data_IF_402338283981
#
_entry.id   IF_402338283981
#
_cell.length_a   1.000
_cell.length_b   1.000
_cell.length_c   1.000
_cell.angle_alpha   90.00
_cell.angle_beta   90.00
_cell.angle_gamma   90.00
#
_symmetry.space_group_name_H-M   'P 1'
#
loop_
_entity.id
_entity.type
_entity.pdbx_description
1 polymer ?
#
# COMPACT_ATOMS: atom_id res chain seq x y z
N UNK A 1 37.54 -53.97 70.08
CA UNK A 1 36.96 -53.15 71.01
C UNK A 1 35.86 -52.07 70.25
N UNK A 2 34.65 -51.79 70.73
CA UNK A 2 33.39 -50.83 70.17
C UNK A 2 33.69 -49.91 69.90
N UNK A 3 32.82 -48.98 68.46
CA UNK A 3 31.48 -49.60 68.18
C UNK A 3 31.24 -48.36 66.75
N UNK A 4 30.49 -48.85 65.77
CA UNK A 4 29.47 -48.53 65.31
C UNK A 4 29.60 -47.09 64.46
N UNK A 5 29.53 -46.32 63.50
CA UNK A 5 28.37 -46.43 62.57
C UNK A 5 28.54 -45.45 61.32
N UNK A 6 28.69 -46.56 60.57
CA UNK A 6 27.76 -46.50 59.00
C UNK A 6 27.25 -45.54 58.64
N UNK A 7 27.12 -45.75 56.68
CA UNK A 7 26.16 -45.32 56.16
C UNK A 7 26.88 -43.84 54.93
N UNK A 8 26.81 -43.64 53.96
CA UNK A 8 26.26 -44.36 53.11
C UNK A 8 26.65 -44.07 51.40
N UNK A 9 27.39 -44.65 50.65
CA UNK A 9 27.24 -45.33 49.10
C UNK A 9 26.34 -43.98 48.55
N UNK A 10 27.18 -44.10 47.11
CA UNK A 10 27.18 -44.39 45.97
C UNK A 10 28.13 -43.76 44.74
N UNK A 11 28.03 -44.04 43.64
CA UNK A 11 28.58 -43.83 42.86
C UNK A 11 28.00 -42.47 41.90
N UNK A 12 28.96 -41.80 41.05
CA UNK A 12 28.46 -41.86 39.43
C UNK A 12 29.12 -40.49 39.28
N UNK A 13 30.44 -40.83 38.51
CA UNK A 13 30.06 -40.64 36.75
C UNK A 13 29.07 -39.45 36.48
N UNK A 14 29.90 -37.84 36.45
CA UNK A 14 29.35 -36.83 36.07
C UNK A 14 29.30 -37.07 34.50
N UNK A 15 28.35 -36.81 34.39
CA UNK A 15 27.54 -37.06 33.11
C UNK A 15 27.27 -35.34 32.26
N UNK A 16 27.74 -35.18 31.34
CA UNK A 16 27.41 -33.91 30.70
C UNK A 16 26.10 -33.34 30.97
N UNK A 17 26.37 -31.92 31.52
CA UNK A 17 24.75 -31.47 31.14
C UNK A 17 24.79 -30.37 30.54
N UNK A 18 24.47 -30.21 29.41
CA UNK A 18 24.05 -29.04 29.08
C UNK A 18 23.28 -27.87 29.61
N UNK A 19 23.78 -27.41 29.41
CA UNK A 19 23.04 -25.90 30.24
C UNK A 19 22.23 -25.00 28.67
N UNK A 20 21.26 -25.70 28.60
CA UNK A 20 20.39 -24.97 27.28
C UNK A 20 19.58 -23.77 28.39
N UNK A 21 20.28 -22.63 28.61
CA UNK A 21 19.77 -21.09 28.98
C UNK A 21 20.16 -19.95 28.47
N UNK A 22 20.36 -20.02 26.78
CA UNK A 22 19.86 -18.84 25.87
C UNK A 22 18.91 -18.56 26.08
N UNK A 23 18.25 -18.05 27.11
CA UNK A 23 17.58 -17.43 27.35
C UNK A 23 17.62 -16.22 26.22
N UNK A 24 17.40 -16.09 25.21
CA UNK A 24 17.28 -14.95 24.27
C UNK A 24 17.33 -13.68 24.63
N UNK A 25 18.08 -12.59 24.52
CA UNK A 25 18.00 -11.19 24.93
C UNK A 25 16.92 -10.74 24.08
N UNK A 26 15.97 -9.86 24.98
CA UNK A 26 14.83 -9.71 24.42
C UNK A 26 14.88 -8.15 24.06
N UNK A 27 15.67 -8.10 22.64
CA UNK A 27 15.82 -7.35 22.20
C UNK A 27 15.08 -5.83 22.07
N UNK A 28 14.69 -4.56 22.97
CA UNK A 28 13.75 -3.96 22.86
C UNK A 28 13.06 -3.74 21.57
N UNK A 29 11.61 -3.61 21.53
CA UNK A 29 11.21 -3.04 19.80
C UNK A 29 11.99 -1.84 19.44
N UNK A 30 12.53 -1.78 17.98
CA UNK A 30 13.07 -1.21 17.54
C UNK A 30 11.82 -0.39 16.78
N UNK A 31 11.72 1.04 16.94
CA UNK A 31 11.22 1.87 16.07
C UNK A 31 10.96 1.42 14.62
N UNK A 32 9.87 1.44 14.40
CA UNK A 32 10.12 1.03 12.98
C UNK A 32 9.38 2.21 12.06
N UNK A 33 10.18 2.94 11.13
CA UNK A 33 10.00 4.17 11.10
C UNK A 33 8.90 3.96 9.20
N UNK A 34 9.71 2.88 8.88
CA UNK A 34 8.51 2.22 7.02
C UNK A 34 8.64 0.85 7.24
N UNK A 35 7.54 0.43 6.19
CA UNK A 35 7.20 -0.57 6.09
C UNK A 35 7.26 -0.66 4.38
N UNK A 36 8.17 -1.30 3.42
CA UNK A 36 7.73 -1.88 1.93
C UNK A 36 7.43 -3.09 1.66
N UNK A 37 6.25 -2.78 0.84
CA UNK A 37 6.09 -4.05 0.53
C UNK A 37 6.47 -4.37 -0.94
N UNK A 38 6.55 -5.58 -0.94
CA UNK A 38 7.47 -5.94 -1.92
C UNK A 38 6.75 -7.40 -2.79
N UNK A 39 6.62 -6.89 -4.19
CA UNK A 39 5.53 -7.91 -4.89
C UNK A 39 6.62 -9.22 -5.22
N UNK A 40 7.58 -9.05 -5.33
CA UNK A 40 8.59 -9.98 -5.51
C UNK A 40 8.52 -10.65 -7.28
N UNK A 41 8.72 -11.97 -7.39
CA UNK A 41 8.60 -12.74 -8.44
C UNK A 41 8.73 -13.68 -8.44
N UNK A 42 7.51 -14.72 -9.50
CA UNK A 42 7.40 -16.09 -9.25
C UNK A 42 6.70 -16.08 -8.33
N UNK A 43 5.75 -15.78 -7.66
CA UNK A 43 5.19 -15.63 -6.31
C UNK A 43 5.89 -15.75 -4.97
N UNK A 44 6.92 -15.03 -5.10
CA UNK A 44 7.55 -14.89 -4.20
C UNK A 44 7.63 -13.73 -3.62
N UNK A 45 7.05 -12.78 -2.59
CA UNK A 45 7.26 -11.55 -2.13
C UNK A 45 8.04 -11.31 -1.01
N UNK A 46 8.00 -9.78 -0.38
CA UNK A 46 8.96 -10.04 0.87
C UNK A 46 8.07 -9.01 1.74
N UNK A 47 8.57 -8.48 2.69
CA UNK A 47 8.25 -7.17 3.29
C UNK A 47 9.82 -6.88 3.81
N UNK A 48 10.36 -5.35 3.65
CA UNK A 48 11.08 -4.45 3.85
C UNK A 48 10.61 -3.94 4.98
N UNK A 49 11.82 -3.64 6.06
CA UNK A 49 12.16 -2.79 7.44
C UNK A 49 12.87 -1.76 7.45
N UNK A 50 12.55 -0.50 7.40
CA UNK A 50 13.43 0.89 7.90
C UNK A 50 13.01 1.17 9.36
N UNK A 51 14.18 0.96 10.05
CA UNK A 51 14.26 1.29 11.50
C UNK A 51 14.57 2.78 11.71
N UNK A 52 14.09 3.21 12.73
CA UNK A 52 14.27 4.98 13.15
C UNK A 52 15.90 5.37 13.38
N UNK A 53 16.59 4.21 13.17
CA UNK A 53 17.94 3.96 13.44
C UNK A 53 19.26 3.71 12.39
N UNK A 54 18.13 4.11 11.14
CA UNK A 54 18.50 3.71 9.75
C UNK A 54 18.98 2.58 9.41
N UNK A 55 18.74 1.34 10.44
CA UNK A 55 18.73 -0.24 10.06
C UNK A 55 17.75 -0.41 9.29
N UNK A 56 18.57 -1.31 8.24
CA UNK A 56 17.50 -1.73 6.84
C UNK A 56 17.19 -3.08 7.12
N UNK A 57 16.10 -3.53 7.00
CA UNK A 57 15.97 -5.28 7.23
C UNK A 57 15.18 -5.38 5.82
N UNK A 58 15.82 -6.09 4.82
CA UNK A 58 15.58 -6.56 3.60
C UNK A 58 14.38 -7.18 2.84
N UNK A 59 14.25 -8.49 4.28
CA UNK A 59 13.78 -9.75 3.87
C UNK A 59 13.39 -9.71 5.49
N UNK A 60 12.33 -9.03 6.32
CA UNK A 60 12.25 -8.97 7.73
C UNK A 60 11.57 -10.06 7.67
N UNK A 61 10.04 -10.15 7.06
CA UNK A 61 8.88 -11.59 6.62
C UNK A 61 9.86 -12.72 6.97
N UNK A 62 10.93 -13.01 5.93
CA UNK A 62 11.81 -13.97 5.61
C UNK A 62 12.48 -14.14 7.04
N UNK A 63 13.18 -13.80 7.64
CA UNK A 63 13.84 -13.50 8.60
C UNK A 63 13.10 -13.83 10.40
N UNK A 64 11.95 -13.46 10.35
CA UNK A 64 10.83 -13.45 11.19
C UNK A 64 10.69 -14.83 11.94
N UNK A 65 10.15 -15.17 10.40
CA UNK A 65 9.86 -16.63 9.83
C UNK A 65 9.90 -17.75 9.91
N UNK A 66 11.18 -17.72 9.11
CA UNK A 66 12.29 -18.80 8.61
C UNK A 66 11.76 -19.24 7.42
N UNK A 67 10.77 -18.38 6.65
CA UNK A 67 10.23 -18.90 5.38
C UNK A 67 10.07 -17.63 4.11
N UNK A 68 9.73 -18.36 3.52
CA UNK A 68 9.83 -17.36 2.12
C UNK A 68 7.99 -16.56 2.47
N UNK A 69 7.78 -15.66 1.66
CA UNK A 69 6.61 -15.43 2.40
C UNK A 69 6.00 -15.54 0.11
N UNK A 70 4.75 -16.59 0.44
CA UNK A 70 4.22 -16.94 -0.92
C UNK A 70 2.93 -15.84 -1.29
N UNK A 71 2.87 -16.19 -2.31
CA UNK A 71 1.79 -14.73 -3.03
C UNK A 71 2.94 -13.67 -3.41
N UNK A 72 2.06 -13.15 -4.67
CA UNK A 72 2.76 -11.51 -4.26
C UNK A 72 1.69 -10.71 -3.59
N UNK A 73 2.26 -9.79 -2.86
CA UNK A 73 1.66 -9.21 -1.70
C UNK A 73 1.25 -8.02 -2.30
N UNK A 74 0.37 -7.48 -2.27
CA UNK A 74 -0.47 -6.37 -2.61
C UNK A 74 -0.22 -4.56 -1.67
N UNK A 75 -1.16 -5.14 -0.31
CA UNK A 75 -1.45 -4.15 0.67
C UNK A 75 -0.96 -4.81 1.58
N UNK A 76 -0.90 -3.75 2.99
CA UNK A 76 -0.14 -3.79 4.27
C UNK A 76 -1.65 -2.96 4.86
N UNK A 77 -2.01 -3.37 5.80
CA UNK A 77 -2.83 -2.57 6.78
C UNK A 77 -2.39 -2.80 8.36
N UNK A 78 -3.09 -1.66 9.35
CA UNK A 78 -3.00 -2.27 10.85
C UNK A 78 -4.43 -2.25 11.10
N UNK A 79 -4.64 -3.22 11.87
CA UNK A 79 -6.05 -3.45 12.15
C UNK A 79 -5.90 -4.35 13.13
N UNK A 80 -6.75 -3.94 14.41
CA UNK A 80 -6.63 -4.54 15.60
C UNK A 80 -5.05 -5.30 16.32
N UNK A 81 -4.66 -3.80 16.10
CA UNK A 81 -2.73 -3.91 16.64
C UNK A 81 -2.35 -5.31 15.97
N UNK A 82 -2.54 -5.67 14.51
CA UNK A 82 -1.92 -6.48 13.72
C UNK A 82 -1.61 -5.92 12.38
N UNK A 83 -0.56 -6.37 11.74
CA UNK A 83 -0.85 -6.25 10.28
C UNK A 83 -1.27 -7.29 9.50
N UNK A 84 -2.12 -6.90 8.90
CA UNK A 84 -2.92 -7.71 7.68
C UNK A 84 -2.05 -7.20 6.37
N UNK A 85 -1.57 -8.21 5.96
CA UNK A 85 -0.56 -8.34 4.42
C UNK A 85 -1.37 -9.03 3.28
N UNK A 86 -2.27 -8.71 2.59
CA UNK A 86 -2.68 -9.41 1.56
C UNK A 86 -1.89 -9.67 0.24
N UNK A 87 -1.78 -11.22 -0.18
CA UNK A 87 -1.43 -11.75 -1.59
C UNK A 87 -1.53 -12.12 -2.03
N UNK A 88 -1.83 -11.89 -3.67
CA UNK A 88 -2.65 -12.24 -4.42
C UNK A 88 -2.68 -13.88 -5.43
N UNK A 89 -1.43 -14.48 -5.12
CA UNK A 89 -1.06 -15.65 -5.86
C UNK A 89 0.05 -16.42 -5.42
N UNK A 90 -0.08 -17.33 -4.87
CA UNK A 90 -1.20 -18.07 -4.07
C UNK A 90 -2.03 -16.58 -3.16
N UNK A 91 -3.56 -16.88 -3.61
CA UNK A 91 -4.46 -15.96 -2.52
C UNK A 91 -4.67 -15.99 -0.91
N UNK A 92 -3.64 -14.66 -0.27
CA UNK A 92 -3.81 -15.43 1.30
C UNK A 92 -3.72 -13.98 1.37
N UNK A 93 -4.17 -14.01 3.06
CA UNK A 93 -3.86 -12.58 3.97
C UNK A 93 -2.80 -13.43 5.09
N UNK A 94 -1.63 -13.27 4.97
CA UNK A 94 -0.66 -12.89 6.07
C UNK A 94 -1.55 -12.09 7.49
N UNK A 95 -1.26 -12.34 8.76
CA UNK A 95 -1.51 -11.71 9.69
C UNK A 95 0.05 -11.69 10.66
N UNK A 96 0.30 -10.72 10.96
CA UNK A 96 1.82 -10.39 11.29
C UNK A 96 1.63 -9.86 12.65
N UNK A 97 2.30 -10.16 13.93
CA UNK A 97 3.29 -9.33 14.77
C UNK A 97 3.27 -7.85 14.32
N UNK A 98 3.12 -6.71 14.86
CA UNK A 98 3.53 -5.57 14.17
C UNK A 98 4.86 -5.64 14.79
N UNK A 99 5.57 -5.85 15.50
CA UNK A 99 6.41 -5.86 16.46
C UNK A 99 7.89 -6.73 16.11
N UNK A 100 7.32 -7.78 15.76
CA UNK A 100 8.49 -8.94 15.62
C UNK A 100 8.42 -9.29 13.93
N UNK A 101 7.20 -9.36 13.56
CA UNK A 101 7.22 -9.42 12.20
C UNK A 101 6.79 -11.22 11.93
N UNK A 102 6.35 -11.92 13.26
CA UNK A 102 5.94 -13.25 13.26
C UNK A 102 4.63 -13.18 12.74
N UNK A 103 4.58 -14.26 11.99
CA UNK A 103 3.26 -14.20 11.09
C UNK A 103 2.35 -15.03 12.40
N UNK A 104 1.18 -14.49 12.96
CA UNK A 104 0.49 -14.86 14.02
C UNK A 104 -1.02 -15.81 13.22
N UNK A 105 -1.21 -15.87 12.37
CA UNK A 105 -1.94 -16.36 11.36
C UNK A 105 -1.77 -16.37 9.66
N UNK A 106 -2.12 -17.25 9.59
CA UNK A 106 -2.35 -17.35 7.40
C UNK A 106 -3.78 -17.63 7.39
N UNK A 107 -4.38 -16.55 6.28
CA UNK A 107 -5.90 -17.19 6.21
C UNK A 107 -5.80 -17.45 4.67
N UNK A 108 -5.49 -18.99 4.15
CA UNK A 108 -5.56 -19.15 2.72
C UNK A 108 -7.16 -19.24 1.99
N UNK A 109 -7.16 -18.42 1.18
CA UNK A 109 -8.28 -18.42 0.10
C UNK A 109 -8.89 -20.02 -0.40
N UNK A 110 -9.98 -20.33 -0.07
CA UNK A 110 -10.41 -21.92 -0.38
C UNK A 110 -10.87 -21.70 -2.03
N UNK A 111 -11.18 -20.54 -2.44
CA UNK A 111 -11.34 -20.32 -3.99
C UNK A 111 -10.25 -19.58 -4.31
N UNK A 112 -10.53 -19.51 -5.64
CA UNK A 112 -9.23 -18.83 -6.81
C UNK A 112 -9.80 -17.53 -6.41
N UNK A 113 -8.92 -16.30 -6.05
CA UNK A 113 -8.67 -15.34 -5.55
C UNK A 113 -7.46 -14.55 -5.96
N UNK A 114 -7.65 -13.38 -5.75
CA UNK A 114 -6.29 -12.00 -5.73
C UNK A 114 -7.02 -10.74 -5.11
N UNK A 115 -6.48 -11.01 -3.95
CA UNK A 115 -6.78 -10.22 -2.62
C UNK A 115 -6.27 -9.02 -3.01
N UNK A 116 -6.35 -8.09 -3.15
CA UNK A 116 -5.44 -6.44 -3.52
C UNK A 116 -5.81 -6.03 -2.06
N UNK A 117 -6.87 -4.76 -1.97
CA UNK A 117 -6.74 -3.70 -0.66
C UNK A 117 -7.53 -4.33 0.28
N UNK A 118 -7.12 -4.00 1.43
CA UNK A 118 -8.09 -3.83 3.12
C UNK A 118 -8.13 -3.15 3.51
N UNK A 119 -9.56 -3.17 4.00
CA UNK A 119 -9.88 -1.74 5.01
C UNK A 119 -10.81 -2.47 6.30
N UNK A 120 -10.52 -2.30 7.30
CA UNK A 120 -11.57 -1.99 8.66
C UNK A 120 -13.26 -1.73 7.88
N UNK A 121 -14.17 -2.39 8.61
CA UNK A 121 -15.79 -2.11 7.99
C UNK A 121 -15.85 -1.97 9.38
N UNK A 122 -15.44 -2.81 10.69
CA UNK A 122 -15.84 -2.52 12.17
C UNK A 122 -14.80 -2.70 13.02
N UNK A 123 -15.03 -3.09 14.54
CA UNK A 123 -13.95 -3.54 15.03
C UNK A 123 -13.52 -5.02 15.39
N UNK A 124 -14.64 -5.50 14.52
CA UNK A 124 -14.42 -7.39 14.38
C UNK A 124 -13.90 -7.39 13.05
N UNK A 125 -14.32 -6.60 12.41
CA UNK A 125 -14.48 -7.14 11.11
C UNK A 125 -13.82 -6.19 9.10
N UNK A 126 -13.49 -6.49 9.05
CA UNK A 126 -12.79 -6.01 7.15
C UNK A 126 -13.00 -6.59 5.98
N UNK A 127 -13.08 -5.54 5.14
CA UNK A 127 -13.30 -5.83 3.56
C UNK A 127 -12.28 -6.22 3.19
N UNK A 128 -11.64 -7.14 2.26
CA UNK A 128 -10.59 -7.15 1.59
C UNK A 128 -11.28 -7.54 -0.29
N UNK A 129 -10.93 -6.53 -0.57
CA UNK A 129 -10.86 -6.00 -1.92
C UNK A 129 -10.29 -7.19 -2.85
N UNK A 130 -10.78 -7.86 -3.70
CA UNK A 130 -10.58 -9.06 -4.85
C UNK A 130 -10.66 -8.07 -6.43
N UNK A 131 -9.78 -8.59 -7.27
CA UNK A 131 -9.59 -8.16 -8.75
C UNK A 131 -10.59 -9.81 -9.16
N UNK A 132 -11.00 -10.65 -8.87
CA UNK A 132 -11.87 -11.64 -8.87
C UNK A 132 -13.35 -11.87 -8.70
N UNK A 133 -14.39 -11.07 -8.86
CA UNK A 133 -15.34 -11.20 -9.00
C UNK A 133 -15.89 -11.41 -7.55
N UNK A 134 -15.07 -11.37 -6.33
CA UNK A 134 -15.48 -11.21 -5.21
C UNK A 134 -15.21 -9.48 -4.50
N UNK A 135 -16.08 -9.89 -3.14
CA UNK A 135 -15.18 -9.24 -1.68
C UNK A 135 -14.86 -10.20 -0.77
N UNK A 136 -14.27 -10.59 0.29
CA UNK A 136 -13.88 -10.94 1.59
C UNK A 136 -14.33 -10.31 2.33
N UNK A 137 -14.80 -11.14 3.54
CA UNK A 137 -15.25 -10.54 4.63
C UNK A 137 -14.13 -11.12 6.09
N UNK A 138 -13.70 -10.81 6.47
CA UNK A 138 -12.36 -11.43 7.63
C UNK A 138 -13.15 -10.84 8.76
N UNK A 139 -13.10 -11.83 9.70
CA UNK A 139 -12.84 -11.70 11.09
C UNK A 139 -11.69 -11.18 11.58
N UNK A 140 -11.36 -9.58 12.41
CA UNK A 140 -10.16 -9.64 12.58
C UNK A 140 -9.60 -9.87 13.91
N UNK A 141 -10.55 -10.51 14.55
CA UNK A 141 -10.39 -10.83 15.73
C UNK A 141 -9.89 -12.33 15.72
N UNK A 142 -11.09 -12.91 16.02
CA UNK A 142 -10.01 -14.19 15.20
C UNK A 142 -9.93 -15.03 13.95
N UNK A 143 -9.30 -13.92 13.66
CA UNK A 143 -8.46 -13.95 11.83
C UNK A 143 -9.22 -15.39 10.87
N UNK A 144 -10.54 -14.79 10.81
CA UNK A 144 -11.21 -16.20 9.47
C UNK A 144 -11.75 -15.31 8.51
N UNK A 145 -12.26 -16.49 7.78
CA UNK A 145 -12.61 -15.56 6.74
C UNK A 145 -14.21 -15.96 7.05
N UNK A 146 -15.09 -14.78 7.09
CA UNK A 146 -16.11 -14.73 7.77
C UNK A 146 -17.51 -15.34 6.29
N UNK A 147 -17.24 -14.70 5.49
CA UNK A 147 -17.92 -14.45 3.92
C UNK A 147 -17.34 -14.41 3.36
N UNK A 148 -17.19 -15.35 1.50
CA UNK A 148 -16.88 -14.49 0.34
C UNK A 148 -17.91 -14.41 -0.64
N UNK A 149 -18.11 -12.62 -0.71
CA UNK A 149 -19.01 -12.24 -1.46
C UNK A 149 -19.23 -12.50 -3.07
N UNK A 150 -19.58 -13.34 -3.51
CA UNK A 150 -19.37 -13.47 -4.89
C UNK A 150 -20.09 -11.89 -5.72
N UNK A 151 -19.46 -11.10 -6.04
CA UNK A 151 -19.74 -9.78 -6.98
C UNK A 151 -20.19 -10.64 -8.29
N UNK A 152 -20.88 -9.45 -9.53
CA UNK A 152 -21.58 -10.05 -10.65
C UNK A 152 -19.78 -9.77 -11.49
N UNK A 153 -19.78 -10.83 -12.79
CA UNK A 153 -19.05 -10.97 -13.60
C UNK A 153 -17.85 -9.67 -14.16
N UNK A 154 -18.50 -8.32 -14.20
CA UNK A 154 -18.12 -7.54 -14.61
C UNK A 154 -17.10 -7.08 -13.42
N UNK A 155 -17.35 -7.15 -11.81
CA UNK A 155 -16.64 -6.58 -11.49
C UNK A 155 -15.92 -7.02 -10.72
N UNK A 156 -14.54 -6.55 -10.43
CA UNK A 156 -13.43 -6.82 -9.49
C UNK A 156 -12.79 -5.12 -9.15
N UNK A 157 -12.49 -5.63 -7.57
CA UNK A 157 -11.99 -4.14 -7.04
C UNK A 157 -10.28 -4.31 -6.94
N UNK A 158 -9.73 -3.39 -7.25
CA UNK A 158 -8.02 -3.04 -7.01
C UNK A 158 -7.95 -2.36 -5.16
N UNK A 159 -8.86 -1.13 -5.22
CA UNK A 159 -8.49 -0.32 -4.35
C UNK A 159 -10.00 0.21 -3.79
N UNK A 160 -9.96 -0.23 -3.01
CA UNK A 160 -11.29 0.52 -1.99
C UNK A 160 -11.45 1.63 -0.89
N UNK A 161 -12.41 2.01 -0.57
CA UNK A 161 -12.58 3.52 0.35
C UNK A 161 -13.48 3.23 0.92
N UNK A 162 -13.76 3.86 2.92
CA UNK A 162 -15.05 3.55 3.60
C UNK A 162 -14.81 5.00 3.97
N UNK A 163 -16.37 5.56 3.90
CA UNK A 163 -16.89 6.97 3.78
C UNK A 163 -18.23 6.70 3.96
N UNK A 164 -18.82 7.45 5.56
CA UNK A 164 -20.26 7.78 5.53
C UNK A 164 -20.97 6.21 5.68
N UNK A 165 -20.44 4.88 5.82
CA UNK A 165 -21.28 4.03 5.88
C UNK A 165 -20.98 3.02 4.88
N UNK A 166 -20.64 3.88 3.66
CA UNK A 166 -20.56 3.37 2.67
C UNK A 166 -18.85 2.58 2.36
N UNK A 167 -19.07 1.04 1.52
CA UNK A 167 -17.76 0.91 0.53
C UNK A 167 -18.22 1.32 -1.00
N UNK A 168 -16.82 1.55 -1.00
CA UNK A 168 -16.80 2.77 -2.72
C UNK A 168 -15.57 1.31 -3.00
N UNK A 169 -15.46 0.83 -4.39
CA UNK A 169 -14.47 0.23 -4.81
C UNK A 169 -14.55 0.62 -6.54
N UNK A 170 -13.33 0.54 -7.06
CA UNK A 170 -13.08 1.05 -8.12
C UNK A 170 -13.79 -0.50 -8.89
N UNK A 171 -14.25 -0.29 -10.48
CA UNK A 171 -14.54 -1.17 -11.24
C UNK A 171 -13.43 -1.32 -12.33
N UNK A 172 -12.69 -2.49 -12.47
CA UNK A 172 -11.88 -2.61 -13.22
C UNK A 172 -12.17 -2.53 -14.99
N UNK A 173 -12.97 -3.06 -15.47
CA UNK A 173 -13.20 -3.07 -16.96
C UNK A 173 -14.57 -2.29 -17.37
N UNK A 174 -15.00 -1.49 -16.25
CA UNK A 174 -16.27 -0.17 -16.36
C UNK A 174 -15.99 0.44 -15.85
N UNK A 175 -17.14 1.83 -16.81
CA UNK A 175 -16.77 3.05 -16.14
C UNK A 175 -18.00 3.72 -14.52
N UNK A 176 -17.33 3.13 -13.45
CA UNK A 176 -17.55 3.70 -12.35
C UNK A 176 -17.03 3.51 -11.00
N UNK A 177 -17.75 3.91 -9.97
CA UNK A 177 -17.58 3.05 -8.61
C UNK A 177 -18.63 2.87 -8.19
N UNK A 178 -18.43 1.27 -7.55
CA UNK A 178 -19.54 0.63 -6.78
C UNK A 178 -19.40 1.20 -5.65
N UNK A 179 -20.90 1.01 -5.05
CA UNK A 179 -20.98 1.93 -4.06
C UNK A 179 -21.55 0.35 -3.02
N UNK A 180 -21.68 0.41 -2.21
CA UNK A 180 -21.94 -0.65 -1.25
C UNK A 180 -22.38 0.06 0.41
N UNK A 181 -23.58 -0.63 1.01
CA UNK A 181 -23.52 -0.40 2.67
C UNK A 181 -23.01 -1.08 3.08
N UNK A 182 -22.06 -0.95 3.93
CA UNK A 182 -21.13 -1.87 4.79
C UNK A 182 -22.38 -2.73 5.68
N UNK A 183 -23.17 -2.28 6.11
CA UNK A 183 -24.17 -3.10 6.85
C UNK A 183 -25.19 -4.11 6.02
N UNK A 184 -24.89 -3.85 4.82
CA UNK A 184 -25.53 -5.09 4.02
C UNK A 184 -25.29 -5.18 3.00
N UNK A 185 -24.06 -5.42 3.00
CA UNK A 185 -23.13 -5.84 1.42
C UNK A 185 -23.49 -7.19 0.54
N UNK A 186 -23.98 -7.07 -0.23
CA UNK A 186 -24.15 -7.88 -1.24
C UNK A 186 -23.67 -8.16 -2.49
N UNK A 187 -23.94 -9.21 -3.19
CA UNK A 187 -22.84 -9.65 -4.66
C UNK A 187 -23.12 -8.22 -5.74
N UNK A 188 -24.20 -7.01 -5.29
CA UNK A 188 -24.51 -6.03 -6.57
C UNK A 188 -24.27 -5.58 -6.02
N UNK A 189 -23.78 -3.70 -6.08
CA UNK A 189 -23.66 -2.67 -5.61
C UNK A 189 -25.02 -2.21 -5.33
N UNK A 190 -25.25 -0.96 -4.48
CA UNK A 190 -26.73 -0.16 -4.55
C UNK A 190 -26.50 0.61 -5.32
N UNK A 191 -25.35 1.18 -6.29
CA UNK A 191 -25.40 2.06 -7.20
C UNK A 191 -24.27 2.04 -7.78
N UNK A 192 -23.74 2.89 -8.63
CA UNK A 192 -22.77 2.44 -9.75
C UNK A 192 -22.29 4.39 -10.02
N UNK A 193 -21.24 4.66 -9.81
CA UNK A 193 -21.57 6.18 -10.21
C UNK A 193 -20.58 6.35 -11.25
N UNK A 194 -20.89 7.19 -12.34
CA UNK A 194 -20.77 7.24 -13.82
C UNK A 194 -18.87 7.73 -13.84
N UNK A 195 -18.23 7.17 -13.86
CA UNK A 195 -16.86 8.42 -13.96
C UNK A 195 -15.88 6.93 -14.77
N UNK A 196 -15.11 7.56 -15.57
CA UNK A 196 -13.79 6.77 -16.19
C UNK A 196 -12.87 5.88 -15.66
N UNK A 197 -12.69 5.52 -15.46
CA UNK A 197 -11.18 4.77 -14.70
C UNK A 197 -10.54 3.61 -15.51
N UNK A 198 -9.32 4.78 -16.17
CA UNK A 198 -8.65 3.83 -17.48
C UNK A 198 -7.62 2.92 -16.96
N UNK A 199 -7.09 2.08 -17.57
CA UNK A 199 -6.53 0.66 -17.49
C UNK A 199 -4.81 1.28 -16.42
N UNK A 200 -4.56 2.34 -16.95
CA UNK A 200 -3.01 2.71 -16.33
C UNK A 200 -3.16 3.24 -14.82
N UNK A 201 -4.41 3.39 -14.31
CA UNK A 201 -4.62 4.28 -13.24
C UNK A 201 -5.92 3.71 -12.22
N UNK A 202 -5.77 2.05 -12.24
CA UNK A 202 -6.50 1.75 -11.92
C UNK A 202 -6.18 1.12 -10.03
N UNK A 203 -4.71 1.08 -10.25
CA UNK A 203 -3.70 0.93 -9.10
C UNK A 203 -3.70 2.10 -8.15
N UNK A 204 -4.43 3.04 -8.15
CA UNK A 204 -4.12 4.62 -8.06
C UNK A 204 -5.03 4.39 -6.96
N UNK A 205 -4.51 4.54 -5.86
CA UNK A 205 -5.22 4.76 -4.25
C UNK A 205 -6.48 5.42 -4.23
N UNK A 206 -7.94 5.38 -3.95
CA UNK A 206 -8.98 5.91 -3.07
C UNK A 206 -8.49 6.59 -2.01
N UNK A 207 -8.97 7.81 -2.16
CA UNK A 207 -8.92 8.69 -0.92
C UNK A 207 -9.87 9.22 -0.19
N UNK A 208 -10.15 9.47 0.94
CA UNK A 208 -10.98 9.80 1.98
C UNK A 208 -10.37 11.04 2.78
N UNK A 209 -10.62 12.25 2.29
CA UNK A 209 -10.44 13.82 2.51
C UNK A 209 -10.70 13.97 4.05
N UNK A 210 -10.05 14.96 4.97
CA UNK A 210 -10.48 15.96 6.08
C UNK A 210 -12.48 16.30 5.93
N UNK A 211 -12.73 16.54 4.81
CA UNK A 211 -13.86 16.55 4.77
C UNK A 211 -15.18 15.85 4.01
N UNK A 212 -14.96 14.05 4.49
CA UNK A 212 -15.36 13.16 4.22
C UNK A 212 -15.76 13.15 2.57
N UNK A 213 -15.10 13.79 1.30
CA UNK A 213 -14.97 14.13 0.03
C UNK A 213 -14.07 12.60 -0.31
N UNK A 214 -15.01 12.18 -1.03
CA UNK A 214 -13.92 10.96 -1.54
C UNK A 214 -13.45 11.19 -3.04
N UNK A 215 -11.92 10.55 -3.09
CA UNK A 215 -11.32 11.69 -3.96
C UNK A 215 -10.51 10.39 -4.99
N UNK A 216 -10.45 10.26 -6.30
CA UNK A 216 -10.32 9.23 -7.26
C UNK A 216 -9.46 10.22 -8.46
N UNK A 217 -8.50 9.40 -8.75
CA UNK A 217 -7.43 9.41 -10.02
C UNK A 217 -7.87 9.13 -11.50
N UNK A 218 -8.22 10.09 -12.27
CA UNK A 218 -8.47 9.63 -13.73
C UNK A 218 -7.50 10.40 -14.97
N UNK A 219 -7.39 10.18 -16.15
CA UNK A 219 -6.92 10.49 -16.94
C UNK A 219 -8.36 10.38 -18.37
N UNK A 220 -8.24 11.37 -18.55
CA UNK A 220 -9.37 11.90 -20.34
C UNK A 220 -8.71 12.83 -21.59
N UNK A 221 -9.91 13.90 -21.43
CA UNK A 221 -9.92 14.95 -22.36
C UNK A 221 -10.83 15.82 -21.89
N UNK A 222 -10.44 16.70 -22.08
CA UNK A 222 -11.36 18.02 -21.59
C UNK A 222 -12.12 18.67 -22.61
N UNK A 223 -12.76 19.49 -22.83
CA UNK A 223 -13.80 20.09 -23.43
C UNK A 223 -13.03 20.63 -25.14
N UNK A 224 -11.89 20.57 -24.70
CA UNK A 224 -11.07 21.45 -25.96
C UNK A 224 -10.11 20.36 -26.41
N UNK A 225 -10.70 19.43 -26.43
CA UNK A 225 -9.67 17.53 -26.52
C UNK A 225 -8.53 17.51 -26.06
N UNK A 226 -8.08 18.16 -25.06
CA UNK A 226 -6.64 18.70 -24.59
C UNK A 226 -6.86 17.49 -23.72
N UNK A 227 -5.38 16.49 -24.05
CA UNK A 227 -5.88 15.49 -22.77
C UNK A 227 -5.68 16.26 -21.20
N UNK A 228 -5.84 15.34 -20.19
CA UNK A 228 -5.94 15.88 -18.83
C UNK A 228 -5.90 14.57 -17.58
N UNK A 229 -5.29 15.19 -16.73
CA UNK A 229 -5.31 14.25 -15.16
C UNK A 229 -6.56 15.09 -14.74
N UNK A 230 -7.28 14.26 -14.10
CA UNK A 230 -8.44 14.68 -13.35
C UNK A 230 -8.20 14.11 -11.41
N UNK A 231 -8.47 14.84 -10.76
CA UNK A 231 -8.76 14.20 -9.41
C UNK A 231 -10.48 14.73 -9.44
N UNK A 232 -11.00 13.46 -9.58
CA UNK A 232 -12.56 13.40 -10.06
C UNK A 232 -12.57 13.50 -8.05
N UNK A 233 -14.02 14.40 -7.71
CA UNK A 233 -13.90 14.45 -6.20
C UNK A 233 -15.97 14.16 -5.82
N UNK A 234 -16.37 13.06 -5.05
CA UNK A 234 -17.37 12.45 -4.97
C UNK A 234 -17.87 12.51 -3.45
N UNK A 235 -19.14 13.81 -3.77
CA UNK A 235 -19.63 13.45 -2.57
C UNK A 235 -20.24 12.02 -1.99
N UNK A 236 -19.96 11.41 -0.82
CA UNK A 236 -20.43 10.43 -0.55
C UNK A 236 -22.10 9.98 -0.58
N UNK A 237 -22.94 10.92 -0.05
CA UNK A 237 -23.50 11.29 0.06
C UNK A 237 -24.60 10.94 -0.38
N UNK A 238 -24.88 12.30 -1.57
CA UNK A 238 -25.19 12.67 -2.76
C UNK A 238 -25.00 11.74 -3.84
N UNK A 239 -23.94 11.45 -4.16
CA UNK A 239 -23.20 10.58 -5.07
C UNK A 239 -22.93 11.89 -6.18
N UNK A 240 -22.60 12.80 -6.03
CA UNK A 240 -22.43 13.92 -7.10
C UNK A 240 -21.03 13.90 -7.20
N UNK A 241 -20.27 14.11 -8.53
CA UNK A 241 -19.52 13.96 -9.27
C UNK A 241 -18.82 15.44 -9.46
N UNK A 242 -17.61 16.21 -8.93
CA UNK A 242 -16.64 17.13 -9.07
C UNK A 242 -15.62 16.96 -9.44
N UNK A 243 -14.95 17.91 -10.26
CA UNK A 243 -13.12 17.43 -10.51
C UNK A 243 -12.25 18.91 -10.60
N UNK A 244 -11.19 18.25 -10.27
CA UNK A 244 -9.77 19.26 -10.57
C UNK A 244 -9.71 18.89 -12.20
N UNK A 245 -9.54 19.79 -12.89
CA UNK A 245 -8.92 19.25 -14.18
C UNK A 245 -7.18 19.58 -14.49
N UNK A 246 -6.50 19.28 -14.34
CA UNK A 246 -5.41 19.26 -14.50
C UNK A 246 -4.23 19.52 -16.17
N UNK A 247 -4.68 20.02 -16.97
CA UNK A 247 -4.13 20.02 -18.21
C UNK A 247 -3.03 19.66 -18.44
N UNK A 248 -2.42 18.93 -19.98
CA UNK A 248 -1.32 18.72 -20.33
C UNK A 248 -0.74 19.48 -21.21
N UNK A 249 0.46 19.80 -21.03
CA UNK A 249 0.86 20.89 -21.81
C UNK A 249 2.39 19.96 -22.88
N UNK A 250 2.39 20.23 -24.35
CA UNK A 250 3.14 20.13 -25.26
C UNK A 250 4.00 21.19 -25.96
N UNK A 251 5.70 20.71 -26.48
CA UNK A 251 6.21 21.23 -27.25
C UNK A 251 5.35 22.51 -27.89
N UNK A 252 5.64 23.37 -27.61
CA UNK A 252 5.08 24.40 -28.82
C UNK A 252 3.92 25.18 -28.41
N UNK A 253 3.29 24.75 -27.06
CA UNK A 253 2.34 25.39 -26.38
C UNK A 253 2.85 26.45 -25.53
N UNK A 254 2.09 27.84 -25.67
CA UNK A 254 2.54 28.84 -24.88
C UNK A 254 2.72 28.93 -23.24
N UNK A 255 1.61 28.47 -22.78
CA UNK A 255 1.69 27.97 -21.62
C UNK A 255 2.67 26.60 -20.88
N UNK A 256 4.10 26.49 -21.87
CA UNK A 256 4.73 25.10 -21.64
C UNK A 256 5.81 26.20 -20.64
N UNK A 257 6.32 25.59 -19.84
CA UNK A 257 6.86 26.20 -18.70
C UNK A 257 7.23 25.32 -17.60
N UNK A 258 8.89 25.75 -16.99
CA UNK A 258 9.49 24.03 -16.09
C UNK A 258 8.49 23.69 -15.10
N UNK A 259 8.09 22.66 -15.08
CA UNK A 259 7.51 21.79 -13.98
C UNK A 259 5.75 21.79 -13.97
N UNK A 260 5.36 22.37 -15.41
CA UNK A 260 4.23 22.18 -15.89
C UNK A 260 3.72 21.01 -16.70
N UNK A 261 2.92 20.26 -15.82
CA UNK A 261 2.66 18.83 -16.48
C UNK A 261 2.55 18.83 -17.95
N UNK A 262 2.65 17.67 -18.11
CA UNK A 262 3.05 16.83 -19.83
C UNK A 262 2.49 16.06 -19.73
N UNK A 263 1.76 14.86 -18.78
CA UNK A 263 1.53 13.72 -19.12
C UNK A 263 1.26 12.80 -17.35
N UNK A 264 0.80 11.51 -18.08
CA UNK A 264 0.59 11.12 -16.35
C UNK A 264 0.85 9.61 -17.07
N UNK A 265 1.75 8.85 -16.08
CA UNK A 265 1.99 7.80 -16.25
C UNK A 265 1.98 6.64 -15.13
N UNK A 266 1.18 5.61 -15.02
CA UNK A 266 1.23 4.57 -13.80
C UNK A 266 1.13 5.08 -12.80
N UNK A 267 -0.12 6.42 -12.45
CA UNK A 267 0.00 7.27 -11.34
C UNK A 267 -0.23 6.38 -10.03
N UNK A 268 0.59 7.04 -8.60
CA UNK A 268 0.73 6.61 -7.60
C UNK A 268 0.19 8.23 -7.01
N UNK A 269 -0.27 7.68 -6.07
CA UNK A 269 -1.29 8.92 -5.02
C UNK A 269 -0.76 8.75 -3.60
N UNK A 270 -0.88 9.62 -2.82
CA UNK A 270 -0.78 9.46 -1.26
C UNK A 270 -1.25 10.72 -0.67
N UNK A 271 -2.18 10.56 0.50
CA UNK A 271 -3.17 11.21 0.91
C UNK A 271 -2.30 11.68 2.49
N UNK A 272 -2.01 12.95 3.04
CA UNK A 272 -1.19 13.33 3.57
C UNK A 272 -2.17 13.09 5.22
N UNK A 273 -1.65 12.97 6.21
CA UNK A 273 -1.72 12.41 7.31
C UNK A 273 -3.05 13.43 8.05
N UNK A 274 -2.88 14.58 7.99
CA UNK A 274 -4.20 15.83 7.82
C UNK A 274 -5.43 15.41 7.12
N UNK A 275 -5.54 14.63 6.06
CA UNK A 275 -5.70 14.20 4.90
C UNK A 275 -6.71 15.55 4.05
N UNK A 276 -5.38 17.03 4.64
CA UNK A 276 -5.72 18.03 3.71
C UNK A 276 -5.18 18.06 2.34
N UNK A 277 -4.05 17.49 2.29
CA UNK A 277 -3.21 17.33 0.87
C UNK A 277 -3.44 15.66 -0.01
N UNK A 278 -3.50 15.82 -1.26
CA UNK A 278 -3.38 14.36 -1.86
C UNK A 278 -2.38 15.29 -2.99
N UNK A 279 -0.97 13.82 -2.64
CA UNK A 279 0.08 13.73 -3.00
C UNK A 279 -0.07 13.05 -4.50
N UNK A 280 0.70 13.23 -5.54
CA UNK A 280 0.56 12.41 -6.83
C UNK A 280 1.39 13.03 -8.05
N UNK A 281 1.88 11.41 -8.52
CA UNK A 281 2.61 11.36 -9.66
C UNK A 281 2.17 12.08 -10.86
N UNK A 282 3.01 13.05 -11.79
CA UNK A 282 2.40 13.60 -13.23
C UNK A 282 4.03 13.48 -14.00
N UNK A 283 4.10 13.21 -15.23
CA UNK A 283 5.12 13.74 -16.13
C UNK A 283 5.14 16.02 -16.25
N UNK A 284 6.44 16.16 -15.98
CA UNK A 284 6.46 17.69 -15.59
C UNK A 284 7.12 17.92 -16.42
N UNK A 285 6.98 19.35 -17.58
CA UNK A 285 8.33 19.73 -18.16
C UNK A 285 9.65 20.00 -17.25
N UNK A 286 10.49 19.19 -17.77
CA UNK A 286 11.86 19.25 -17.02
C UNK A 286 13.09 20.03 -18.20
N UNK A 287 12.57 20.10 -19.73
CA UNK A 287 13.37 21.28 -20.52
C UNK A 287 12.11 21.33 -21.92
N UNK A 288 12.69 22.88 -21.36
CA UNK A 288 10.94 23.62 -22.33
C UNK A 288 11.24 23.05 -23.93
N UNK A 289 12.70 23.98 -24.63
CA UNK A 289 13.62 23.77 -25.35
C UNK A 289 13.16 22.02 -26.44
N UNK A 290 13.69 21.16 -25.33
CA UNK A 290 13.43 19.93 -26.57
C UNK A 290 12.23 18.77 -26.07
N UNK A 291 11.36 19.78 -25.22
CA UNK A 291 9.75 18.89 -24.92
C UNK A 291 10.45 17.75 -24.02
N UNK A 292 11.12 18.12 -23.21
CA UNK A 292 11.63 16.50 -22.28
C UNK A 292 10.77 16.32 -21.04
N UNK A 293 10.32 15.38 -20.71
CA UNK A 293 9.75 15.40 -19.39
C UNK A 293 10.62 14.68 -18.44
N UNK A 294 9.58 14.30 -16.92
CA UNK A 294 10.12 13.81 -15.81
C UNK A 294 9.08 13.72 -15.37
N UNK A 295 9.29 12.55 -14.21
CA UNK A 295 8.58 12.58 -13.61
C UNK A 295 8.68 13.20 -12.18
N UNK A 296 7.91 13.86 -11.43
CA UNK A 296 7.05 14.47 -10.43
C UNK A 296 6.29 14.41 -9.64
N UNK A 297 6.35 14.88 -8.17
CA UNK A 297 5.29 15.26 -7.52
C UNK A 297 4.44 15.82 -7.22
N UNK A 298 3.36 16.20 -7.72
CA UNK A 298 2.50 17.40 -7.47
C UNK A 298 1.49 17.43 -5.94
N UNK A 299 1.33 18.13 -5.81
CA UNK A 299 0.58 17.78 -4.13
C UNK A 299 -1.38 19.16 -5.16
N UNK A 300 -2.28 18.59 -4.59
CA UNK A 300 -3.56 19.01 -4.41
C UNK A 300 -4.27 19.32 -2.92
N UNK A 301 -4.53 20.73 -2.83
CA UNK A 301 -5.79 20.91 -1.69
C UNK A 301 -6.64 20.98 -1.88
N UNK A 302 -7.31 20.01 -0.61
CA UNK A 302 -8.88 19.29 -0.62
C UNK A 302 -9.72 20.17 -0.71
N UNK A 303 -9.18 21.62 0.27
CA UNK A 303 -10.18 22.74 0.54
C UNK A 303 -10.45 23.83 -0.46
N UNK A 304 -9.43 24.14 -1.61
CA UNK A 304 -9.58 24.96 -2.31
C UNK A 304 -9.39 24.47 -3.95
N UNK A 305 -9.23 22.99 -4.11
CA UNK A 305 -8.85 22.63 -5.38
C UNK A 305 -8.10 22.95 -6.05
N UNK A 306 -6.94 23.81 -5.48
CA UNK A 306 -5.36 24.35 -5.74
C UNK A 306 -4.19 23.14 -6.25
N UNK A 307 -3.63 23.00 -6.74
CA UNK A 307 -2.61 21.95 -7.15
C UNK A 307 -0.94 23.11 -7.78
N UNK A 308 -0.31 22.41 -7.00
CA UNK A 308 1.37 22.84 -7.48
C UNK A 308 2.13 21.37 -7.50
N UNK A 309 3.33 22.20 -8.34
CA UNK A 309 4.24 21.11 -8.53
C UNK A 309 4.90 20.80 -6.89
N UNK A 310 5.43 19.87 -6.20
CA UNK A 310 5.41 19.80 -4.79
C UNK A 310 7.24 19.49 -5.06
N UNK A 311 7.17 18.43 -5.51
CA UNK A 311 8.69 18.11 -5.94
C UNK A 311 9.42 17.21 -7.24
N UNK A 312 10.50 17.40 -7.59
CA UNK A 312 11.13 17.04 -8.80
C UNK A 312 11.97 15.46 -8.13
N UNK A 313 11.93 14.95 -9.24
CA UNK A 313 12.61 13.56 -8.93
C UNK A 313 13.20 13.14 -10.05
N UNK A 314 14.44 13.69 -10.52
CA UNK A 314 15.54 13.67 -11.13
C UNK A 314 15.76 12.30 -11.29
N UNK A 315 16.45 11.46 -11.99
CA UNK A 315 16.89 10.13 -12.04
C UNK A 315 15.83 8.81 -11.80
N UNK A 316 14.99 9.03 -11.96
CA UNK A 316 13.25 8.40 -11.62
C UNK A 316 13.19 8.61 -12.80
N UNK A 317 12.55 6.65 -13.12
CA UNK A 317 12.34 6.81 -14.98
C UNK A 317 10.50 6.73 -14.69
N UNK A 318 9.73 6.51 -15.72
CA UNK A 318 8.58 6.81 -15.60
C UNK A 318 7.46 5.69 -14.69
N UNK A 319 8.22 4.95 -15.10
CA UNK A 319 7.79 3.35 -13.97
C UNK A 319 7.68 2.78 -12.90
N UNK A 320 6.88 3.73 -11.99
CA UNK A 320 7.18 3.61 -10.32
C UNK A 320 5.91 2.38 -10.10
N UNK A 321 5.94 1.45 -8.86
CA UNK A 321 5.40 0.72 -8.41
C UNK A 321 4.63 1.31 -7.55
N UNK A 322 5.06 2.43 -6.60
CA UNK A 322 4.57 2.54 -5.25
C UNK A 322 5.02 3.69 -4.53
N UNK A 323 4.34 4.55 -3.86
CA UNK A 323 4.81 5.98 -3.51
C UNK A 323 4.59 6.35 -1.78
N UNK A 324 5.15 6.73 -1.39
CA UNK A 324 4.73 7.19 -0.24
C UNK A 324 5.00 8.66 0.44
N UNK A 325 4.35 9.79 1.06
CA UNK A 325 4.89 10.87 1.98
C UNK A 325 4.72 10.36 3.30
N UNK A 326 6.12 11.23 3.49
CA UNK A 326 6.71 10.93 5.16
C UNK A 326 5.52 12.16 5.70
N UNK A 327 5.45 12.22 6.89
CA UNK A 327 5.04 12.54 8.19
C UNK A 327 5.65 14.26 7.90
N UNK A 328 6.83 14.30 7.77
CA UNK A 328 7.91 15.84 7.55
C UNK A 328 7.84 15.92 6.00
N UNK A 329 7.07 14.98 5.40
CA UNK A 329 6.96 15.70 3.80
C UNK A 329 7.99 14.94 2.94
N UNK A 330 8.63 13.91 3.21
CA UNK A 330 9.69 13.75 2.16
C UNK A 330 9.20 12.44 1.28
N UNK A 331 9.52 12.79 0.41
CA UNK A 331 8.97 11.88 -1.16
C UNK A 331 9.65 10.71 -1.08
N UNK A 332 9.02 9.40 -0.96
CA UNK A 332 9.52 8.07 -0.97
C UNK A 332 8.90 7.22 -2.23
N UNK A 333 9.82 6.70 -3.16
CA UNK A 333 9.24 6.34 -4.60
C UNK A 333 10.19 4.66 -4.70
N UNK A 334 9.34 3.85 -4.98
CA UNK A 334 9.67 2.75 -5.26
C UNK A 334 9.86 2.59 -6.61
N UNK A 335 11.34 2.83 -6.97
CA UNK A 335 11.78 2.24 -8.20
C UNK A 335 12.17 0.59 -8.10
N UNK A 336 11.66 0.12 -9.10
CA UNK A 336 11.25 -1.17 -9.69
C UNK A 336 12.40 -1.85 -11.02
N UNK A 337 12.79 -0.73 -11.21
CA UNK A 337 13.80 -1.08 -12.38
C UNK A 337 14.34 -2.46 -12.86
N UNK A 338 13.87 -3.20 -13.39
CA UNK A 338 14.55 -4.32 -14.14
C UNK A 338 15.75 -5.35 -13.53
N UNK A 339 15.86 -5.27 -12.08
CA UNK A 339 16.72 -5.91 -11.37
C UNK A 339 16.45 -6.78 -10.44
N UNK A 340 17.22 -8.03 -9.76
CA UNK A 340 17.20 -8.94 -9.23
C UNK A 340 17.11 -7.80 -7.87
N UNK A 341 17.06 -7.06 -7.63
CA UNK A 341 17.01 -5.66 -6.62
C UNK A 341 16.20 -4.75 -6.52
N UNK A 342 15.12 -4.15 -5.50
CA UNK A 342 14.57 -3.05 -5.96
C UNK A 342 15.21 -2.35 -4.78
N UNK A 343 14.39 -0.84 -5.47
CA UNK A 343 14.89 0.48 -4.69
C UNK A 343 13.58 1.26 -3.84
N UNK A 344 14.29 2.08 -2.87
CA UNK A 344 13.38 3.46 -2.68
C UNK A 344 13.45 4.60 -2.49
N UNK A 345 13.30 5.17 -3.38
CA UNK A 345 14.31 6.25 -3.48
C UNK A 345 13.62 7.60 -2.95
N UNK A 346 14.77 8.11 -1.58
CA UNK A 346 14.28 9.56 -1.57
C UNK A 346 14.71 10.43 -1.69
N UNK A 347 13.55 11.54 -1.45
CA UNK A 347 13.43 13.12 -1.92
C UNK A 347 13.19 13.93 -0.70
N UNK A 348 14.49 14.33 -0.27
CA UNK A 348 14.10 15.25 0.96
C UNK A 348 13.59 16.50 0.63
N UNK A 349 13.77 16.89 1.92
CA UNK A 349 13.43 18.28 1.35
C UNK A 349 14.44 19.88 0.71
N UNK A 350 15.53 19.13 1.35
CA UNK A 350 16.60 20.06 1.79
C UNK A 350 18.31 19.41 1.26
N UNK A 351 17.64 17.93 0.91
CA UNK A 351 19.62 17.30 0.59
C UNK A 351 19.28 16.67 -0.53
N UNK A 352 20.44 15.30 -0.35
CA UNK A 352 20.85 15.02 -1.71
C UNK A 352 20.05 13.41 -1.85
N UNK A 353 19.69 13.21 -2.71
CA UNK A 353 18.59 12.32 -2.82
C UNK A 353 19.43 10.62 -2.73
N UNK A 354 18.80 10.13 -1.79
CA UNK A 354 18.87 8.55 -1.38
C UNK A 354 18.77 7.48 -2.04
N UNK A 355 18.73 6.08 -2.37
CA UNK A 355 18.15 5.36 -2.83
C UNK A 355 19.01 3.94 -1.16
N UNK A 356 17.64 3.68 -1.03
CA UNK A 356 17.40 2.65 -0.31
C UNK A 356 16.87 1.26 -0.39
N UNK A 357 18.41 0.01 -0.39
CA UNK A 357 17.61 -0.83 -1.04
C UNK A 357 16.63 -1.64 -0.43
N UNK A 358 16.02 -2.40 -1.11
CA UNK A 358 14.50 -3.31 -0.55
C UNK A 358 14.72 -4.64 -1.03
N UNK A 359 13.27 -5.54 -0.81
CA UNK A 359 13.12 -6.07 -1.74
C UNK A 359 12.69 -6.43 -3.08
N UNK A 360 12.32 -6.99 -4.03
CA UNK A 360 12.59 -7.11 -5.22
C UNK A 360 10.87 -6.61 -5.53
N UNK A 361 10.83 -5.83 -6.42
CA UNK A 361 9.15 -5.14 -7.02
C UNK A 361 8.80 -4.60 -5.81
N UNK A 362 9.78 -3.70 -5.46
CA UNK A 362 8.58 -2.71 -4.31
C UNK A 362 7.81 -1.98 -4.96
N UNK A 363 6.08 -1.94 -4.17
CA UNK A 363 5.12 -1.78 -4.62
C UNK A 363 4.37 -0.63 -3.88
N UNK A 364 4.37 -0.70 -2.53
CA UNK A 364 3.94 -0.12 -1.54
C UNK A 364 4.78 0.73 -0.35
N UNK A 365 4.86 1.91 0.13
CA UNK A 365 5.21 2.11 1.76
C UNK A 365 4.06 2.18 2.25
N UNK A 366 4.51 2.20 3.88
CA UNK A 366 3.43 2.29 4.85
C UNK A 366 4.40 2.85 5.85
N UNK A 367 3.66 3.73 6.65
CA UNK A 367 4.32 4.55 7.61
C UNK A 367 3.52 3.91 8.77
N UNK A 368 4.56 3.48 9.76
CA UNK A 368 3.84 3.02 11.03
C UNK A 368 3.31 4.53 11.80
N UNK A 369 2.07 4.41 12.93
CA UNK A 369 1.68 5.69 13.68
C UNK A 369 2.18 5.30 14.81
#
# INVERSE_FOLDING_TARGET
>A
MKKILYLGVLCTILLSACNDDDKGEITPPRDVQMLVVNEGVNGEGGLSVIYGDGTIEVNAYEKANEKILQGSPYAINSINDKYFLTASAPARIEILDPTTFVVLKTIDYEKIGMPRDIIPISESEAIVADSIHQLTKINTVTNTVVEHITLAEEWGMEEIAIVNNKLFGTHLDASGIAVFDIDNITGNPQSVIPVSISKSVKTCKMHVDKNNKLWIFSTGKNAESRNCAYWIKIDPETQKVDSVEIPFFKRGDEELELGVPMGATYNKSYLSLDKGTIYFTLQACARISAGRDRLAIFALDVNDNSYKLYRETPGVEARLNGMGISPEGEVYLCDANGTIAGFVRQFPANETISAIQVGIKPRMIWFPR
#
